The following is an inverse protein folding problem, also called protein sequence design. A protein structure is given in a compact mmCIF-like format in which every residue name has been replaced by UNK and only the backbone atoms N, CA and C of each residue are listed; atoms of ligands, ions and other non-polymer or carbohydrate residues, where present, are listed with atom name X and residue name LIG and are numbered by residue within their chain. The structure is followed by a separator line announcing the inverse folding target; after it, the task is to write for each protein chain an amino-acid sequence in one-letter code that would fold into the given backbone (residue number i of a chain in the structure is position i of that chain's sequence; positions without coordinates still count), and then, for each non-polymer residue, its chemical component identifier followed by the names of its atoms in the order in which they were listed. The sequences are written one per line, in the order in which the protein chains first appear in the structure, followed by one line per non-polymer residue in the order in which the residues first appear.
data_IF_776323848891
#
_entry.id   IF_776323848891
#
_cell.length_a   1.000
_cell.length_b   1.000
_cell.length_c   1.000
_cell.angle_alpha   90.00
_cell.angle_beta   90.00
_cell.angle_gamma   90.00
#
_symmetry.space_group_name_H-M   'P 1'
#
loop_
_entity.id
_entity.type
_entity.pdbx_description
1 polymer ?
#
# COMPACT_ATOMS: atom_id res chain seq x y z
N UNK A 1 -15.93 -10.11 -11.39
CA UNK A 1 -15.08 -10.02 -10.08
C UNK A 1 -15.88 -9.61 -8.86
N UNK A 2 -17.34 -9.14 -9.31
CA UNK A 2 -17.93 -8.56 -8.07
C UNK A 2 -18.28 -9.35 -6.93
N UNK A 3 -17.76 -10.61 -7.02
CA UNK A 3 -18.12 -11.64 -6.25
C UNK A 3 -16.75 -12.83 -5.65
N UNK A 4 -15.37 -12.20 -6.04
CA UNK A 4 -14.67 -12.74 -5.87
C UNK A 4 -14.00 -12.38 -4.05
N UNK A 5 -14.81 -11.63 -3.07
CA UNK A 5 -14.40 -11.21 -2.20
C UNK A 5 -15.67 -11.81 -1.30
N UNK A 6 -16.75 -12.31 -1.71
CA UNK A 6 -18.02 -12.62 -0.71
C UNK A 6 -17.71 -13.47 0.27
N UNK A 7 -18.57 -12.60 1.50
CA UNK A 7 -17.87 -13.46 2.57
C UNK A 7 -16.61 -13.53 3.32
N UNK A 8 -15.50 -11.84 2.55
CA UNK A 8 -14.69 -11.77 2.85
C UNK A 8 -14.42 -10.61 3.93
N UNK A 9 -13.52 -10.03 4.68
CA UNK A 9 -13.82 -9.40 5.50
C UNK A 9 -12.29 -8.35 5.10
N UNK A 10 -12.10 -7.31 5.02
CA UNK A 10 -10.65 -6.64 5.05
C UNK A 10 -10.48 -5.68 6.06
N UNK A 11 -9.48 -5.85 6.91
CA UNK A 11 -8.86 -5.09 8.19
C UNK A 11 -8.33 -3.60 7.32
N UNK A 12 -8.59 -2.60 7.67
CA UNK A 12 -8.13 -1.26 7.50
C UNK A 12 -7.65 -0.47 8.69
N UNK A 13 -5.72 -0.64 8.52
CA UNK A 13 -5.32 0.10 10.01
C UNK A 13 -4.60 1.25 9.43
N UNK A 14 -5.23 2.24 9.69
CA UNK A 14 -4.30 3.58 9.20
C UNK A 14 -4.27 4.38 10.05
N UNK A 15 -2.66 4.23 10.52
CA UNK A 15 -2.26 5.51 11.49
C UNK A 15 -1.55 5.94 10.83
N UNK A 16 -1.46 6.93 9.62
CA UNK A 16 -1.59 7.79 9.47
C UNK A 16 -2.51 8.43 8.54
N UNK A 17 -3.27 9.84 8.26
CA UNK A 17 -4.54 9.85 7.15
C UNK A 17 -3.86 10.40 6.14
N UNK A 18 -4.35 9.59 4.92
CA UNK A 18 -4.34 8.90 3.84
C UNK A 18 -5.66 8.74 2.76
N UNK A 19 -6.28 9.34 3.09
CA UNK A 19 -8.23 9.34 2.67
C UNK A 19 -8.18 8.70 0.97
N UNK A 20 -6.96 9.27 0.36
CA UNK A 20 -7.17 8.21 -1.65
C UNK A 20 -6.89 7.06 -1.01
N UNK A 21 -5.39 6.13 -0.35
CA UNK A 21 -5.33 5.36 -0.64
C UNK A 21 -6.33 4.82 0.23
N UNK A 22 -6.74 5.15 1.45
CA UNK A 22 -7.95 4.69 2.39
C UNK A 22 -8.90 3.85 1.28
N UNK A 23 -9.72 4.84 1.34
CA UNK A 23 -10.46 5.03 -0.35
C UNK A 23 -10.85 3.60 -1.48
N UNK A 24 -9.39 4.18 -1.87
CA UNK A 24 -9.30 3.19 -3.07
C UNK A 24 -9.11 1.66 -2.87
N UNK A 25 -8.98 1.34 -1.34
CA UNK A 25 -8.90 -0.16 -0.96
C UNK A 25 -10.39 -0.37 -0.47
N UNK A 26 -10.97 0.28 0.33
CA UNK A 26 -12.36 0.24 1.06
C UNK A 26 -13.03 -0.05 -0.47
N UNK A 27 -13.36 0.53 -1.31
CA UNK A 27 -14.21 1.02 -2.50
C UNK A 27 -13.62 -0.62 -3.34
N UNK A 28 -12.01 -1.30 -3.17
CA UNK A 28 -11.73 -1.84 -4.24
C UNK A 28 -12.01 -3.98 -3.43
N UNK A 29 -12.47 -3.03 -2.25
CA UNK A 29 -12.80 -4.70 -1.56
C UNK A 29 -14.59 -5.14 -1.72
N UNK A 30 -15.32 -3.78 -1.51
CA UNK A 30 -16.72 -3.54 -1.70
C UNK A 30 -17.03 -4.12 -3.08
N UNK A 31 -16.25 -3.80 -4.28
CA UNK A 31 -16.49 -4.07 -5.80
C UNK A 31 -16.34 -5.16 -5.75
N UNK A 32 -15.14 -5.65 -4.85
CA UNK A 32 -15.35 -7.36 -5.26
C UNK A 32 -16.47 -8.30 -3.98
N UNK A 33 -17.50 -7.57 -3.69
CA UNK A 33 -18.49 -8.33 -2.96
C UNK A 33 -17.81 -8.79 -1.08
N UNK A 34 -16.76 -8.15 -1.05
CA UNK A 34 -16.46 -8.00 0.56
C UNK A 34 -17.30 -6.74 1.11
N UNK A 35 -16.38 -7.12 2.58
CA UNK A 35 -16.93 -5.93 3.85
C UNK A 35 -15.71 -5.55 4.48
N UNK A 36 -15.55 -4.45 5.02
CA UNK A 36 -14.54 -3.61 5.30
C UNK A 36 -14.58 -3.23 7.29
N UNK A 37 -13.88 -3.28 7.81
CA UNK A 37 -13.71 -3.00 9.19
C UNK A 37 -12.48 -2.49 9.64
N UNK A 38 -11.85 -1.71 10.51
CA UNK A 38 -11.05 -0.78 10.61
C UNK A 38 -10.77 0.59 11.16
N UNK A 39 -9.74 1.80 11.34
CA UNK A 39 -9.87 2.54 11.71
C UNK A 39 -8.84 3.21 10.47
N UNK A 40 -9.35 4.84 10.62
CA UNK A 40 -8.58 5.59 9.99
C UNK A 40 -7.73 6.58 10.61
N UNK A 41 -7.79 6.90 12.07
CA UNK A 41 -7.32 7.75 13.24
C UNK A 41 -7.26 6.79 14.40
N UNK A 42 -5.34 6.46 14.68
CA UNK A 42 -5.20 6.09 15.55
C UNK A 42 -5.46 6.74 17.19
N UNK A 43 -5.58 7.70 16.91
CA UNK A 43 -6.44 8.78 18.40
C UNK A 43 -7.54 7.98 18.86
N UNK A 44 -8.42 7.67 18.17
CA UNK A 44 -9.69 7.25 18.48
C UNK A 44 -9.63 5.37 18.44
N UNK A 45 -9.04 4.53 18.70
CA UNK A 45 -8.42 3.31 18.54
C UNK A 45 -8.02 2.62 19.94
N UNK A 46 -7.36 1.45 20.31
CA UNK A 46 -6.88 1.60 21.19
C UNK A 46 -5.08 1.46 21.30
N UNK A 47 -4.51 2.12 20.48
CA UNK A 47 -3.36 2.59 20.38
C UNK A 47 -3.18 3.80 20.96
N UNK A 48 -4.56 4.40 21.13
CA UNK A 48 -4.86 5.96 21.83
C UNK A 48 -4.15 5.25 23.37
N UNK A 49 -4.79 4.13 23.78
CA UNK A 49 -4.23 3.92 25.34
C UNK A 49 -2.41 3.32 25.70
N UNK A 50 -1.95 3.26 24.42
CA UNK A 50 -0.64 2.56 24.40
C UNK A 50 -0.31 1.15 24.52
N UNK A 51 -1.30 0.47 23.12
CA UNK A 51 -1.15 -0.55 22.27
C UNK A 51 -0.15 -0.70 21.13
N UNK A 52 0.35 -1.44 21.22
CA UNK A 52 1.60 -1.60 20.76
C UNK A 52 1.02 -2.12 18.73
N UNK A 53 1.63 -2.13 18.16
CA UNK A 53 1.29 -2.63 16.43
C UNK A 53 1.14 -3.96 16.34
N UNK A 54 1.89 -4.73 16.99
CA UNK A 54 2.20 -6.61 16.89
C UNK A 54 0.52 -6.58 17.80
N UNK A 55 0.35 -6.20 18.91
CA UNK A 55 -0.83 -7.05 19.38
C UNK A 55 -1.96 -6.33 18.97
N UNK A 56 -2.54 -4.94 18.37
CA UNK A 56 -3.25 -4.92 17.36
C UNK A 56 -3.68 -5.72 16.16
N UNK A 57 -2.34 -5.73 15.51
CA UNK A 57 -2.52 -6.55 14.55
C UNK A 57 -3.01 -8.09 14.82
N UNK A 58 -2.25 -8.47 16.15
CA UNK A 58 -3.02 -9.87 16.41
C UNK A 58 -4.14 -9.67 16.08
N UNK A 59 -4.72 -9.06 17.16
CA UNK A 59 -6.32 -9.05 17.45
C UNK A 59 -7.03 -9.09 16.13
N UNK A 60 -6.75 -8.11 15.22
CA UNK A 60 -7.48 -7.48 14.04
C UNK A 60 -7.20 -8.76 12.72
N UNK A 61 -5.91 -9.24 12.83
CA UNK A 61 -6.07 -10.89 12.31
C UNK A 61 -6.82 -11.28 12.43
N UNK A 62 -7.55 -11.68 14.05
CA UNK A 62 -8.73 -12.76 14.31
C UNK A 62 -10.28 -12.15 13.22
N UNK A 63 -10.07 -11.39 13.11
CA UNK A 63 -11.22 -10.65 12.55
C UNK A 63 -11.58 -10.47 10.99
N UNK A 64 -10.53 -10.72 10.64
CA UNK A 64 -10.60 -10.29 8.66
C UNK A 64 -9.39 -11.41 8.37
N UNK A 65 -10.00 -11.33 7.11
CA UNK A 65 -8.88 -12.33 6.25
C UNK A 65 -8.19 -11.63 5.21
N UNK A 66 -8.30 -10.67 5.37
CA UNK A 66 -6.93 -9.98 4.89
C UNK A 66 -6.68 -8.66 5.63
N UNK A 67 -5.54 -8.07 5.58
CA UNK A 67 -5.05 -6.70 6.25
C UNK A 67 -4.83 -5.51 5.17
N UNK A 68 -5.10 -4.57 5.07
CA UNK A 68 -4.20 -3.31 4.36
C UNK A 68 -3.69 -2.23 5.79
N UNK A 69 -2.70 -2.15 5.75
CA UNK A 69 -1.57 -1.41 6.89
C UNK A 69 -1.63 -0.14 6.39
N UNK A 70 -1.41 1.48 6.61
CA UNK A 70 -0.58 1.90 6.60
C UNK A 70 0.23 2.87 8.16
N UNK A 71 1.74 2.86 7.84
CA UNK A 71 2.16 3.09 8.95
C UNK A 71 3.23 4.64 8.47
N UNK A 72 3.68 5.19 9.26
CA UNK A 72 4.62 6.73 9.56
C UNK A 72 5.77 5.88 9.70
N UNK A 73 6.05 4.98 10.44
CA UNK A 73 7.42 4.71 10.56
C UNK A 73 7.93 3.35 9.90
N UNK A 74 9.19 3.78 9.04
CA UNK A 74 9.63 2.38 8.41
C UNK A 74 9.92 1.09 8.81
N UNK A 75 9.08 -0.20 8.55
CA UNK A 75 9.41 -0.73 8.92
C UNK A 75 7.92 -1.55 9.48
N UNK A 76 7.09 -1.08 10.14
CA UNK A 76 6.21 -1.43 10.79
C UNK A 76 5.30 -1.80 10.42
N UNK A 77 4.82 -2.10 8.73
CA UNK A 77 4.29 -2.65 8.13
C UNK A 77 4.93 -4.51 7.93
N UNK A 78 5.92 -4.54 8.16
CA UNK A 78 6.59 -5.62 7.96
C UNK A 78 6.47 -6.60 9.43
N UNK A 79 6.61 -5.69 10.08
CA UNK A 79 6.55 -6.12 11.68
C UNK A 79 5.07 -6.83 12.32
N UNK A 80 4.42 -5.83 11.51
CA UNK A 80 2.74 -6.13 11.38
C UNK A 80 2.38 -7.76 10.74
N UNK A 81 3.04 -7.78 9.48
CA UNK A 81 2.77 -9.24 8.92
C UNK A 81 3.72 -10.34 9.58
N UNK A 82 4.66 -9.78 9.75
CA UNK A 82 5.19 -11.01 10.99
C UNK A 82 4.32 -11.51 11.92
N UNK A 83 3.59 -11.04 12.61
CA UNK A 83 2.88 -11.28 13.95
C UNK A 83 1.45 -11.29 13.64
N UNK A 84 0.47 -10.84 12.11
CA UNK A 84 -0.68 -11.51 11.69
C UNK A 84 -1.06 -12.99 11.45
N UNK A 85 -2.09 -13.28 11.45
CA UNK A 85 -2.40 -14.53 11.04
C UNK A 85 -3.39 -14.61 9.53
N UNK A 86 -3.36 -13.28 9.14
CA UNK A 86 -3.98 -13.47 7.80
C UNK A 86 -2.85 -12.10 7.05
N UNK A 87 -2.99 -12.91 5.35
CA UNK A 87 -2.00 -11.67 5.02
C UNK A 87 -2.35 -10.14 5.30
N UNK A 88 -1.30 -9.33 4.86
CA UNK A 88 -0.77 -7.90 5.31
C UNK A 88 -0.41 -7.10 4.26
N UNK A 89 -1.32 -6.27 3.36
CA UNK A 89 -1.01 -5.62 2.21
C UNK A 89 -0.10 -3.82 2.96
N UNK A 90 1.09 -3.77 2.17
CA UNK A 90 1.54 -2.18 2.25
C UNK A 90 0.79 -1.20 1.61
N UNK A 91 0.15 -0.75 2.63
CA UNK A 91 -0.53 0.59 1.85
C UNK A 91 0.75 1.95 2.29
N UNK A 92 1.85 1.67 2.72
CA UNK A 92 2.58 2.92 2.49
C UNK A 92 2.83 2.78 4.50
N UNK A 93 4.50 2.71 4.20
CA UNK A 93 5.10 2.40 5.11
C UNK A 93 6.65 3.56 5.28
N UNK A 94 6.18 4.54 6.13
CA UNK A 94 6.89 5.77 6.38
C UNK A 94 7.72 5.97 5.19
N UNK A 95 8.74 6.65 4.93
CA UNK A 95 9.33 7.57 3.99
C UNK A 95 9.84 6.08 3.24
N UNK A 96 9.53 4.73 2.94
CA UNK A 96 10.38 3.65 2.49
C UNK A 96 9.77 3.64 1.10
N UNK A 97 8.61 3.32 1.19
CA UNK A 97 7.99 2.09 0.51
C UNK A 97 6.41 2.31 0.33
N UNK A 98 6.14 2.42 -0.50
CA UNK A 98 4.29 2.59 -1.46
C UNK A 98 4.35 1.30 -2.30
N UNK A 99 4.22 -0.20 -2.26
CA UNK A 99 4.33 -0.95 -3.05
C UNK A 99 2.55 -0.89 -3.91
N UNK A 100 1.71 -0.38 -3.55
CA UNK A 100 0.28 -0.35 -4.43
C UNK A 100 0.28 0.91 -5.16
N UNK A 101 1.16 2.07 -4.90
CA UNK A 101 1.10 3.23 -5.97
C UNK A 101 2.22 2.73 -6.99
N UNK A 102 3.03 1.82 -6.70
CA UNK A 102 3.99 1.12 -8.18
C UNK A 102 2.99 0.47 -9.08
N UNK A 103 2.52 -0.42 -8.54
CA UNK A 103 1.65 -1.40 -9.03
C UNK A 103 0.20 -0.58 -10.04
N UNK A 104 -0.13 0.71 -9.11
CA UNK A 104 -1.31 1.51 -10.19
C UNK A 104 -0.06 2.35 -11.43
N UNK A 105 0.79 2.53 -11.23
CA UNK A 105 1.87 3.32 -11.97
C UNK A 105 2.17 2.32 -13.33
N UNK A 106 2.24 1.02 -12.91
CA UNK A 106 2.79 0.10 -13.81
C UNK A 106 1.45 -0.12 -14.43
N UNK A 107 0.16 -0.17 -13.76
CA UNK A 107 -1.14 -0.80 -14.50
C UNK A 107 -1.19 0.75 -15.58
N UNK A 108 -1.01 1.80 -14.97
CA UNK A 108 -1.28 2.83 -16.20
C UNK A 108 -0.44 3.12 -17.49
N UNK A 109 1.24 2.60 -17.24
CA UNK A 109 1.71 2.38 -18.45
C UNK A 109 1.35 1.47 -19.27
N UNK A 110 0.86 0.47 -18.58
CA UNK A 110 0.24 -0.53 -19.45
C UNK A 110 -0.92 -0.62 -20.16
N UNK A 111 -1.64 0.42 -19.39
CA UNK A 111 -2.98 0.77 -20.16
C UNK A 111 -3.03 1.55 -21.08
N UNK A 112 -1.94 3.00 -21.44
CA UNK A 112 -1.25 3.74 -21.77
C UNK A 112 -0.47 3.29 -23.34
N UNK A 113 0.60 2.15 -22.47
CA UNK A 113 1.50 2.26 -23.65
C UNK A 113 1.35 0.76 -24.34
N UNK A 114 0.56 0.12 -23.75
CA UNK A 114 0.25 -1.97 -23.98
C UNK A 114 1.50 -2.71 -24.05
N UNK A 115 2.69 -1.73 -23.30
CA UNK A 115 3.45 -2.69 -22.74
C UNK A 115 4.04 -2.21 -21.58
N UNK A 116 5.20 -3.15 -20.79
CA UNK A 116 6.11 -2.66 -19.89
C UNK A 116 7.45 -2.56 -19.33
N UNK A 117 8.02 -3.35 -21.05
CA UNK A 117 9.11 -3.59 -21.56
C UNK A 117 9.86 -2.60 -22.73
N UNK A 118 10.94 -2.39 -23.08
CA UNK A 118 11.49 -1.19 -23.43
C UNK A 118 10.80 0.06 -23.61
N UNK A 119 10.86 0.76 -22.31
CA UNK A 119 10.14 2.02 -21.87
C UNK A 119 11.31 3.03 -21.49
N UNK A 120 11.32 4.48 -21.68
CA UNK A 120 12.14 5.27 -21.38
C UNK A 120 10.93 6.31 -20.37
N UNK A 121 11.59 6.33 -19.26
CA UNK A 121 10.32 6.82 -18.07
C UNK A 121 11.17 8.02 -17.74
N UNK A 122 10.81 9.52 -17.53
CA UNK A 122 11.06 10.42 -16.82
C UNK A 122 10.41 10.46 -15.95
N UNK A 123 10.98 11.00 -14.65
CA UNK A 123 10.58 11.39 -12.86
C UNK A 123 11.02 12.84 -12.91
N UNK A 124 10.33 13.48 -12.21
CA UNK A 124 10.18 15.16 -11.87
C UNK A 124 9.30 15.37 -10.88
N UNK A 125 10.27 16.05 -9.94
CA UNK A 125 9.77 17.03 -8.57
C UNK A 125 10.72 15.76 -7.45
N UNK A 126 10.74 16.21 -6.27
CA UNK A 126 11.44 15.33 -5.25
C UNK A 126 11.52 14.27 -5.11
N UNK A 127 12.70 14.04 -5.95
CA UNK A 127 13.18 12.42 -5.92
C UNK A 127 14.01 12.11 -5.18
N UNK A 128 14.42 13.15 -4.25
CA UNK A 128 14.93 12.57 -2.97
C UNK A 128 13.59 11.96 -1.93
N UNK A 129 12.67 12.47 -1.34
CA UNK A 129 11.69 12.32 -0.37
C UNK A 129 10.68 11.48 -0.71
N UNK A 130 10.52 11.16 -2.62
CA UNK A 130 9.56 10.94 -3.29
C UNK A 130 9.51 9.34 -3.45
N UNK A 131 9.11 8.54 -2.78
CA UNK A 131 8.21 7.09 -1.80
C UNK A 131 8.22 6.10 -2.85
N UNK A 132 7.45 6.68 -3.98
CA UNK A 132 6.66 6.13 -5.57
C UNK A 132 8.06 5.87 -6.48
N UNK A 133 8.88 7.02 -6.40
CA UNK A 133 10.13 7.26 -7.49
C UNK A 133 11.20 6.06 -6.74
N UNK A 134 11.59 6.30 -5.58
CA UNK A 134 12.70 5.13 -5.21
C UNK A 134 12.42 3.35 -5.35
N UNK A 135 11.01 3.33 -5.19
CA UNK A 135 10.56 2.18 -5.49
C UNK A 135 10.16 1.98 -7.26
N UNK A 136 9.76 2.46 -7.93
CA UNK A 136 9.84 2.56 -9.42
C UNK A 136 10.79 1.75 -10.16
N UNK A 137 11.69 3.05 -9.37
CA UNK A 137 13.69 2.80 -10.03
C UNK A 137 13.99 1.84 -9.62
N UNK A 138 13.93 0.71 -8.71
CA UNK A 138 14.33 -0.48 -8.33
C UNK A 138 13.37 -1.72 -9.05
N UNK A 139 12.29 -1.42 -9.74
CA UNK A 139 11.50 -2.25 -10.20
C UNK A 139 11.69 -2.29 -11.43
N UNK A 140 11.82 -1.20 -12.21
CA UNK A 140 11.75 -0.49 -13.62
C UNK A 140 12.47 -1.45 -14.73
N UNK A 141 13.79 -1.52 -14.24
CA UNK A 141 14.76 -2.19 -14.49
C UNK A 141 14.58 -3.73 -14.40
N UNK A 142 14.01 -3.94 -13.66
CA UNK A 142 13.96 -5.21 -13.75
C UNK A 142 12.79 -5.89 -14.53
N UNK A 143 11.95 -4.96 -15.44
CA UNK A 143 11.42 -5.26 -16.00
C UNK A 143 11.89 -4.96 -17.34
N UNK A 144 12.39 -6.54 -18.27
CA UNK A 144 13.76 -6.35 -19.50
C UNK A 144 14.00 -5.16 -20.08
N UNK A 145 14.71 -4.27 -20.34
CA UNK A 145 15.33 -3.41 -21.21
C UNK A 145 14.79 -2.37 -20.84
N UNK A 146 13.50 -1.62 -20.10
CA UNK A 146 13.50 -0.19 -19.35
C UNK A 146 14.77 0.48 -19.27
N UNK A 147 14.22 1.75 -19.58
CA UNK A 147 15.67 2.98 -18.99
C UNK A 147 14.51 4.02 -18.03
N UNK A 148 15.48 4.26 -16.89
CA UNK A 148 15.05 5.41 -16.03
C UNK A 148 15.49 6.49 -16.22
N UNK A 149 14.92 7.82 -16.60
CA UNK A 149 16.07 9.24 -16.32
C UNK A 149 15.07 9.71 -15.41
N UNK A 150 15.91 10.16 -14.41
CA UNK A 150 15.42 11.21 -13.23
C UNK A 150 16.05 12.29 -13.39
N UNK A 151 15.45 13.05 -13.83
CA UNK A 151 15.76 15.02 -13.94
C UNK A 151 15.28 15.40 -11.97
N UNK A 152 15.94 16.02 -11.51
CA UNK A 152 15.14 16.68 -10.61
C UNK A 152 15.61 18.33 -11.09
N UNK A 153 14.30 19.17 -10.78
CA UNK A 153 14.21 20.39 -10.94
C UNK A 153 14.37 20.97 -9.16
N UNK A 154 15.70 22.05 -8.96
CA UNK A 154 15.77 22.17 -7.74
C UNK A 154 14.89 23.83 -7.89
#
# INVERSE_FOLDING_TARGET
YSEACKGKIMGTLFYEPSTRTQMSFQTAMLRLGGTIIGFDNPATSSVAKGENIKDTTKIVSGYADIMVMRHPTAGSVKAAALTADCPVINAGDGGHLHPTQTLTDLLTLREEKGRLDNLTIGFCGDLKNGRTVHWSTKKLPTLKRSSVSLTCYI
#
